data_IF_949842398250
#
_entry.id   IF_949842398250
#
_cell.length_a   1.000
_cell.length_b   1.000
_cell.length_c   1.000
_cell.angle_alpha   90.00
_cell.angle_beta   90.00
_cell.angle_gamma   90.00
#
_symmetry.space_group_name_H-M   'P 1'
#
loop_
_entity.id
_entity.type
_entity.pdbx_description
1 polymer ?
#
# COMPACT_ATOMS: atom_id res chain seq x y z
N UNK A 1 45.56 -14.70 -62.95
CA UNK A 1 43.99 -14.84 -62.66
C UNK A 1 44.10 -14.90 -61.11
N UNK A 2 43.80 -13.64 -60.31
CA UNK A 2 44.17 -13.70 -58.86
C UNK A 2 42.49 -13.87 -57.99
N UNK A 3 43.08 -14.25 -57.20
CA UNK A 3 41.39 -14.70 -56.46
C UNK A 3 41.16 -14.13 -54.83
N UNK A 4 40.37 -12.89 -55.26
CA UNK A 4 40.19 -12.19 -54.19
C UNK A 4 39.07 -13.07 -53.13
N UNK A 5 40.16 -13.52 -52.15
CA UNK A 5 39.43 -13.81 -50.86
C UNK A 5 38.69 -12.97 -50.15
N UNK A 6 37.31 -12.52 -49.94
CA UNK A 6 36.74 -11.70 -49.14
C UNK A 6 36.39 -12.84 -47.71
N UNK A 7 36.80 -12.34 -46.35
CA UNK A 7 36.63 -12.38 -45.40
C UNK A 7 35.28 -11.78 -44.87
N UNK A 8 34.43 -12.83 -44.76
CA UNK A 8 33.23 -12.08 -43.78
C UNK A 8 33.40 -12.18 -42.37
N UNK A 9 33.75 -10.65 -41.68
CA UNK A 9 33.85 -10.66 -39.68
C UNK A 9 32.47 -10.68 -39.95
N UNK A 10 31.65 -11.46 -38.73
CA UNK A 10 30.88 -11.71 -38.41
C UNK A 10 30.90 -11.14 -36.82
N UNK A 11 30.47 -9.55 -36.85
CA UNK A 11 30.46 -9.32 -35.10
C UNK A 11 29.10 -9.77 -34.54
N UNK A 12 29.67 -10.71 -33.62
CA UNK A 12 28.57 -10.67 -32.41
C UNK A 12 28.17 -9.69 -31.84
N UNK A 13 27.55 -8.92 -31.53
CA UNK A 13 26.91 -7.98 -30.39
C UNK A 13 26.41 -9.05 -29.63
N UNK A 14 27.10 -9.02 -28.47
CA UNK A 14 26.34 -9.92 -27.14
C UNK A 14 25.20 -8.55 -26.60
N UNK A 15 23.84 -8.98 -26.64
CA UNK A 15 23.53 -7.71 -26.27
C UNK A 15 23.23 -8.32 -24.65
N UNK A 16 23.50 -7.89 -23.51
CA UNK A 16 23.43 -8.44 -22.13
C UNK A 16 21.72 -8.10 -22.17
N UNK A 17 20.89 -8.94 -22.24
CA UNK A 17 19.48 -8.54 -22.06
C UNK A 17 19.53 -8.54 -20.31
N UNK A 18 19.38 -7.54 -19.56
CA UNK A 18 18.71 -7.25 -17.82
C UNK A 18 17.38 -8.16 -17.51
N UNK A 19 17.67 -9.37 -17.71
CA UNK A 19 15.73 -9.57 -17.04
C UNK A 19 15.54 -8.75 -15.96
N UNK A 20 14.77 -8.30 -15.91
CA UNK A 20 14.25 -7.84 -15.04
C UNK A 20 13.88 -8.16 -14.11
N UNK A 21 15.01 -8.59 -12.65
CA UNK A 21 14.86 -9.34 -11.55
C UNK A 21 13.46 -9.46 -11.45
N UNK A 22 12.31 -10.25 -10.82
CA UNK A 22 10.73 -10.26 -11.09
C UNK A 22 11.03 -10.25 -8.85
N UNK A 23 10.42 -9.31 -8.76
CA UNK A 23 10.45 -8.50 -7.12
C UNK A 23 9.72 -9.71 -6.59
N UNK A 24 10.00 -10.58 -5.86
CA UNK A 24 9.66 -11.99 -4.66
C UNK A 24 8.51 -11.36 -4.65
N UNK A 25 7.34 -12.11 -4.51
CA UNK A 25 5.79 -11.78 -3.92
C UNK A 25 6.44 -12.08 -2.29
N UNK A 26 5.83 -10.48 -1.40
CA UNK A 26 5.89 -11.15 -0.16
C UNK A 26 4.50 -11.28 0.72
N UNK A 27 4.90 -12.17 2.02
CA UNK A 27 3.71 -12.74 2.43
C UNK A 27 3.81 -12.13 3.64
N UNK A 28 2.38 -11.59 3.71
CA UNK A 28 2.15 -11.23 5.36
C UNK A 28 1.30 -11.64 5.93
N UNK A 29 1.36 -12.25 7.47
CA UNK A 29 0.62 -12.91 7.90
C UNK A 29 -0.03 -12.24 8.80
N UNK A 30 -1.43 -12.03 8.98
CA UNK A 30 -2.09 -11.22 9.54
C UNK A 30 -2.52 -12.47 11.21
N UNK A 31 -2.48 -11.10 12.44
CA UNK A 31 -3.23 -11.93 13.37
C UNK A 31 -4.46 -11.77 14.13
N UNK A 32 -4.92 -12.26 14.80
CA UNK A 32 -6.20 -12.18 15.68
C UNK A 32 -5.64 -10.97 16.51
N UNK A 33 -6.62 -10.12 16.94
CA UNK A 33 -6.67 -9.27 17.84
C UNK A 33 -6.81 -9.66 19.48
N UNK A 34 -6.17 -9.45 19.74
CA UNK A 34 -6.20 -9.33 21.62
C UNK A 34 -6.39 -8.81 22.71
N UNK A 35 -6.76 -7.33 22.57
CA UNK A 35 -6.27 -6.07 23.09
C UNK A 35 -7.92 -5.19 22.02
N UNK A 36 -8.43 -4.09 22.56
CA UNK A 36 -9.24 -3.22 21.86
C UNK A 36 -8.19 -2.87 21.39
N UNK A 37 -9.03 -1.76 20.46
CA UNK A 37 -8.58 -0.69 19.89
C UNK A 37 -9.02 0.53 19.61
N UNK A 38 -8.58 1.48 20.34
CA UNK A 38 -9.47 3.09 19.75
C UNK A 38 -9.06 3.76 18.56
N UNK A 39 -9.70 4.20 17.34
CA UNK A 39 -9.26 4.55 16.07
C UNK A 39 -9.28 6.15 16.58
N UNK A 40 -8.07 6.30 16.93
CA UNK A 40 -7.65 8.03 17.27
C UNK A 40 -6.61 8.56 16.71
N UNK A 41 -5.42 7.53 16.16
CA UNK A 41 -4.68 8.05 15.30
C UNK A 41 -3.53 7.95 16.37
N UNK A 42 -3.59 7.11 17.35
CA UNK A 42 -2.27 6.69 18.39
C UNK A 42 -2.54 5.21 18.25
N UNK A 43 -1.09 4.90 17.69
CA UNK A 43 -0.84 3.63 18.20
C UNK A 43 -0.24 2.89 19.54
N UNK A 44 -0.66 3.67 20.67
CA UNK A 44 0.09 3.32 21.74
C UNK A 44 -0.92 1.94 22.52
N UNK A 45 -1.95 2.08 21.91
CA UNK A 45 -3.24 0.85 22.04
C UNK A 45 -2.43 -0.75 22.74
N UNK A 46 -2.52 -1.06 23.26
CA UNK A 46 -2.33 -2.56 23.63
C UNK A 46 -2.15 -4.00 22.82
N UNK A 47 -3.66 -3.54 21.95
CA UNK A 47 -4.37 -4.22 20.91
C UNK A 47 -2.85 -4.04 19.48
N UNK A 48 -2.31 -2.80 19.40
CA UNK A 48 -0.86 -3.20 18.59
C UNK A 48 0.03 -3.46 18.96
N UNK A 49 0.16 -4.09 20.39
CA UNK A 49 1.15 -5.17 20.74
C UNK A 49 1.17 -6.33 20.14
N UNK A 50 0.55 -6.81 19.62
CA UNK A 50 0.28 -7.54 18.78
C UNK A 50 0.90 -7.76 17.66
N UNK A 51 1.01 -8.56 16.55
CA UNK A 51 1.60 -8.92 15.26
C UNK A 51 2.56 -8.52 14.74
N UNK A 52 2.85 -8.10 13.64
CA UNK A 52 4.43 -8.06 13.00
C UNK A 52 4.50 -6.63 12.57
N UNK A 53 5.28 -5.93 12.08
CA UNK A 53 5.23 -4.69 11.55
C UNK A 53 5.95 -5.05 10.02
N UNK A 54 5.34 -4.70 8.84
CA UNK A 54 6.23 -5.31 7.83
C UNK A 54 6.83 -3.67 6.72
N UNK A 55 7.43 -3.70 6.94
CA UNK A 55 8.25 -2.80 5.74
C UNK A 55 8.84 -3.35 5.00
N UNK A 56 10.01 -2.40 4.42
CA UNK A 56 11.01 -2.82 2.73
C UNK A 56 9.84 -2.40 1.86
N UNK A 57 9.31 -1.36 2.28
CA UNK A 57 8.78 -0.18 0.93
C UNK A 57 9.99 -0.16 -0.34
N UNK A 58 9.61 0.07 -1.16
CA UNK A 58 10.42 0.42 -2.67
C UNK A 58 9.72 1.37 -3.15
N UNK A 59 10.33 2.03 -3.83
CA UNK A 59 9.81 3.52 -4.58
C UNK A 59 9.65 3.02 -5.79
N UNK A 60 8.06 4.27 -6.19
CA UNK A 60 7.18 3.94 -7.76
C UNK A 60 8.11 4.38 -8.32
N UNK A 61 7.98 5.77 -8.08
CA UNK A 61 8.12 7.07 -8.67
C UNK A 61 8.37 8.21 -8.05
N UNK A 62 9.95 8.82 -8.06
CA UNK A 62 10.35 8.74 -9.74
C UNK A 62 11.26 7.56 -10.40
N UNK A 63 11.46 6.81 -9.23
CA UNK A 63 12.91 5.50 -9.34
C UNK A 63 12.66 4.46 -8.56
N UNK A 64 12.12 3.89 -9.63
CA UNK A 64 11.12 2.69 -9.53
C UNK A 64 11.79 1.11 -8.84
N UNK A 65 11.50 0.89 -7.92
CA UNK A 65 12.81 -0.41 -7.12
C UNK A 65 13.46 0.06 -6.34
N UNK A 66 13.62 1.52 -6.34
CA UNK A 66 14.82 1.96 -5.21
C UNK A 66 14.47 1.92 -4.08
N UNK A 67 14.97 2.17 -2.66
CA UNK A 67 14.70 2.53 -1.40
C UNK A 67 14.08 3.82 -1.54
N UNK A 68 12.93 4.04 -0.74
CA UNK A 68 12.03 5.10 -0.33
C UNK A 68 12.75 6.25 0.13
N UNK A 69 12.69 7.08 0.45
CA UNK A 69 13.36 8.71 0.65
C UNK A 69 12.65 8.48 2.08
N UNK A 70 11.43 8.09 2.26
CA UNK A 70 11.44 8.27 4.09
C UNK A 70 9.98 6.62 3.77
N UNK A 71 11.03 6.08 4.84
CA UNK A 71 10.23 4.38 5.78
C UNK A 71 9.27 4.69 6.00
N UNK A 72 8.46 3.69 5.92
CA UNK A 72 6.79 3.38 5.99
C UNK A 72 6.71 1.86 6.59
N UNK A 73 6.02 2.07 7.87
CA UNK A 73 5.35 0.04 8.36
C UNK A 73 3.79 0.49 8.44
N UNK A 74 3.69 -0.84 7.88
CA UNK A 74 2.29 -1.24 8.41
C UNK A 74 2.27 -2.50 9.50
N UNK A 75 0.71 -2.78 9.84
CA UNK A 75 0.40 -3.76 10.58
C UNK A 75 -0.76 -4.03 9.97
N UNK A 76 -1.36 -5.23 9.92
CA UNK A 76 -2.77 -6.03 9.73
C UNK A 76 -3.07 -6.90 11.17
N UNK A 77 -4.39 -6.40 11.71
CA UNK A 77 -5.21 -7.27 12.45
C UNK A 77 -6.35 -7.19 12.08
N UNK A 78 -7.37 -8.52 12.84
CA UNK A 78 -8.60 -8.84 12.63
C UNK A 78 -9.37 -9.37 13.70
N UNK A 79 -10.43 -9.43 13.71
CA UNK A 79 -11.84 -9.76 14.62
C UNK A 79 -12.40 -10.65 13.97
N UNK A 80 -13.26 -11.17 14.61
CA UNK A 80 -14.66 -11.47 13.78
C UNK A 80 -15.29 -10.93 12.68
N UNK A 81 -15.45 -9.02 12.70
CA UNK A 81 -16.21 -8.39 12.60
C UNK A 81 -15.47 -6.91 11.36
N UNK A 82 -14.19 -7.20 11.54
CA UNK A 82 -13.11 -5.87 11.79
C UNK A 82 -12.10 -6.61 11.24
N UNK A 83 -11.34 -5.97 10.18
CA UNK A 83 -9.90 -5.62 9.59
C UNK A 83 -9.65 -4.49 10.00
N UNK A 84 -8.02 -4.13 10.50
CA UNK A 84 -7.64 -3.27 11.10
C UNK A 84 -6.13 -3.13 10.49
N UNK A 85 -5.75 -1.69 10.31
CA UNK A 85 -4.92 -1.49 9.93
C UNK A 85 -3.94 -0.48 10.61
N UNK A 86 -2.89 -0.46 10.88
CA UNK A 86 -2.17 0.54 11.35
C UNK A 86 -0.93 1.38 10.82
N UNK A 87 -0.77 1.86 10.08
CA UNK A 87 0.26 2.78 9.22
C UNK A 87 1.36 3.56 9.54
N UNK A 88 2.71 3.52 10.09
CA UNK A 88 3.99 4.13 10.79
C UNK A 88 4.11 5.13 9.43
N UNK A 89 4.26 6.06 8.71
CA UNK A 89 4.90 6.90 7.61
C UNK A 89 5.86 7.81 8.33
N UNK A 90 6.96 7.41 8.42
CA UNK A 90 8.19 8.28 9.31
C UNK A 90 8.43 9.55 8.26
N UNK A 91 8.94 10.37 8.58
CA UNK A 91 9.48 11.83 8.19
C UNK A 91 9.92 12.76 8.96
N UNK A 92 11.35 12.98 8.50
CA UNK A 92 12.17 13.37 9.57
C UNK A 92 11.97 15.21 9.52
N UNK A 93 11.22 15.92 8.65
CA UNK A 93 10.34 16.75 9.04
C UNK A 93 9.24 17.01 8.80
N UNK A 94 8.67 16.75 10.10
CA UNK A 94 6.73 16.64 10.16
C UNK A 94 5.98 17.77 10.01
N UNK A 95 6.90 18.93 10.08
CA UNK A 95 6.13 20.35 9.79
C UNK A 95 5.97 20.46 8.27
N UNK A 96 6.76 19.91 7.37
CA UNK A 96 6.73 20.03 5.82
C UNK A 96 5.49 18.70 5.17
N UNK A 97 4.76 17.81 6.46
CA UNK A 97 3.68 17.32 5.99
C UNK A 97 2.55 17.88 5.48
N UNK A 98 2.08 17.51 4.42
CA UNK A 98 1.14 18.52 3.54
C UNK A 98 -0.61 17.88 3.94
N UNK A 99 -0.86 18.64 4.71
CA UNK A 99 -2.29 18.33 5.35
C UNK A 99 -3.40 19.44 4.48
N UNK A 100 -4.36 18.84 3.97
CA UNK A 100 -5.43 19.53 3.22
C UNK A 100 -6.53 19.23 3.39
N UNK A 101 -7.63 19.80 4.03
CA UNK A 101 -8.41 19.28 4.24
C UNK A 101 -10.05 19.83 2.82
N UNK A 102 -10.11 18.44 2.37
CA UNK A 102 -11.04 18.74 1.31
C UNK A 102 -12.21 17.46 1.82
N UNK A 103 -13.19 17.57 0.91
CA UNK A 103 -14.28 16.85 0.91
C UNK A 103 -14.12 14.92 1.20
N UNK A 104 -14.55 14.42 1.66
CA UNK A 104 -14.50 12.58 1.16
C UNK A 104 -14.32 12.76 -0.64
N UNK A 105 -13.49 11.96 -0.58
CA UNK A 105 -12.93 11.31 -2.06
C UNK A 105 -11.87 12.13 -2.52
N UNK A 106 -11.65 13.55 -1.72
CA UNK A 106 -11.22 14.62 -2.41
C UNK A 106 -9.21 14.53 -1.65
N UNK A 107 -8.33 13.63 -2.52
CA UNK A 107 -7.49 13.50 -2.06
C UNK A 107 -6.53 14.38 -2.21
N UNK A 108 -5.66 15.06 -1.37
CA UNK A 108 -4.84 16.43 -1.38
C UNK A 108 -3.97 16.07 -0.66
N UNK A 109 -2.76 16.58 -0.59
CA UNK A 109 -1.46 15.96 0.44
C UNK A 109 -1.09 15.10 0.52
N UNK A 110 -0.52 14.66 1.63
CA UNK A 110 -0.08 13.44 2.14
C UNK A 110 -0.83 12.20 2.46
N UNK A 111 -0.57 11.12 1.86
CA UNK A 111 -1.96 10.05 1.86
C UNK A 111 -1.21 8.51 1.75
N UNK A 112 -2.00 7.43 2.29
CA UNK A 112 -1.81 6.30 2.36
C UNK A 112 -3.09 5.64 1.55
N UNK A 113 -2.83 4.55 0.65
CA UNK A 113 -3.75 3.86 0.56
C UNK A 113 -3.64 2.16 0.77
N UNK A 114 -4.48 1.51 1.36
CA UNK A 114 -4.33 0.43 1.11
C UNK A 114 -5.95 -0.48 0.19
N UNK A 115 -4.93 -1.44 -0.25
CA UNK A 115 -5.92 -1.53 -1.42
C UNK A 115 -5.95 -3.50 -1.14
N UNK A 116 -6.85 -3.88 -0.91
CA UNK A 116 -7.52 -5.42 -0.40
C UNK A 116 -8.24 -5.95 -2.06
N UNK A 117 -7.65 -6.69 -2.39
CA UNK A 117 -8.26 -7.93 -3.34
C UNK A 117 -8.61 -9.19 -2.50
N UNK A 118 -9.64 -8.94 -1.85
CA UNK A 118 -10.44 -10.25 -0.73
C UNK A 118 -10.87 -11.70 -1.95
N UNK A 119 -10.85 -11.28 -2.61
CA UNK A 119 -11.40 -12.45 -4.11
C UNK A 119 -10.25 -13.26 -4.72
N UNK A 120 -9.01 -13.00 -4.10
CA UNK A 120 -7.61 -12.87 -4.82
C UNK A 120 -8.02 -13.19 -6.49
N UNK A 121 -8.34 -12.64 -7.28
CA UNK A 121 -8.94 -12.38 -8.29
C UNK A 121 -8.08 -11.76 -9.15
N UNK A 122 -6.97 -11.09 -8.38
CA UNK A 122 -5.90 -10.51 -9.48
C UNK A 122 -6.75 -9.08 -10.34
N UNK A 123 -7.75 -8.57 -9.81
CA UNK A 123 -8.84 -8.20 -11.13
C UNK A 123 -9.49 -7.13 -10.24
N UNK A 124 -10.37 -7.52 -9.33
CA UNK A 124 -11.05 -6.72 -8.34
C UNK A 124 -9.98 -6.03 -7.32
N UNK A 125 -10.48 -4.90 -6.56
CA UNK A 125 -9.44 -4.41 -5.44
C UNK A 125 -10.79 -3.27 -4.84
N UNK A 126 -10.52 -3.13 -3.85
CA UNK A 126 -11.10 -1.95 -2.65
C UNK A 126 -10.38 -1.38 -2.17
N UNK A 127 -10.62 -0.25 -2.57
CA UNK A 127 -9.23 0.73 -1.88
C UNK A 127 -9.94 1.34 -0.64
N UNK A 128 -8.89 1.88 0.15
CA UNK A 128 -9.51 2.62 1.42
C UNK A 128 -7.69 3.77 1.61
N UNK A 129 -8.29 4.66 1.05
CA UNK A 129 -7.44 5.90 1.63
C UNK A 129 -7.77 6.87 2.07
N UNK A 130 -6.99 7.09 3.00
CA UNK A 130 -6.44 8.37 4.36
C UNK A 130 -5.25 9.11 4.23
N UNK A 131 -5.49 10.10 4.00
CA UNK A 131 -4.58 11.70 4.30
C UNK A 131 -4.49 11.91 5.72
N UNK A 132 -3.03 12.54 5.36
CA UNK A 132 -2.70 13.37 6.94
C UNK A 132 -3.50 14.16 7.66
N UNK A 133 -4.54 14.75 6.53
CA UNK A 133 -5.33 15.17 7.49
C UNK A 133 -6.86 14.41 8.03
N UNK A 134 -6.56 13.37 7.92
CA UNK A 134 -7.96 12.73 8.08
C UNK A 134 -8.86 12.56 7.17
N UNK A 135 -8.88 12.71 6.19
CA UNK A 135 -9.93 12.66 5.13
C UNK A 135 -9.42 11.40 4.60
N UNK A 136 -10.98 10.78 4.69
CA UNK A 136 -10.94 9.72 3.99
C UNK A 136 -11.87 9.46 2.40
N UNK A 137 -11.49 8.44 1.77
CA UNK A 137 -12.20 7.74 0.18
C UNK A 137 -11.93 6.82 0.29
N UNK A 138 -12.62 6.26 -0.86
CA UNK A 138 -12.38 4.86 -1.29
C UNK A 138 -13.25 4.54 -2.52
N UNK A 139 -12.46 3.83 -3.08
CA UNK A 139 -12.69 3.47 -4.67
C UNK A 139 -12.88 1.79 -4.62
N UNK A 140 -13.63 1.13 -5.73
CA UNK A 140 -13.33 0.02 -6.45
C UNK A 140 -12.28 -0.16 -7.77
N UNK A 141 -11.57 -0.64 -7.73
CA UNK A 141 -10.42 -0.66 -8.99
C UNK A 141 -10.93 -2.28 -9.70
N UNK A 142 -11.25 -2.12 -10.72
CA UNK A 142 -11.57 -3.19 -11.69
C UNK A 142 -11.08 -3.45 -12.84
N UNK A 143 -10.97 -4.43 -13.62
CA UNK A 143 -10.65 -4.92 -15.12
C UNK A 143 -8.27 -4.54 -14.89
N UNK A 144 -8.06 -5.08 -13.97
CA UNK A 144 -6.76 -5.39 -13.30
C UNK A 144 -6.03 -3.77 -13.29
N UNK A 145 -6.84 -2.75 -12.41
CA UNK A 145 -7.07 -1.80 -12.22
C UNK A 145 -6.60 -0.53 -13.29
N UNK A 146 -7.72 -1.20 -14.58
CA UNK A 146 -7.94 -0.06 -15.43
C UNK A 146 -9.23 1.15 -15.19
N UNK A 147 -9.78 0.31 -14.29
CA UNK A 147 -11.04 0.99 -14.12
C UNK A 147 -11.54 1.84 -12.58
N UNK A 148 -11.68 2.41 -12.12
CA UNK A 148 -12.10 3.15 -10.84
C UNK A 148 -13.41 3.75 -10.57
N UNK A 149 -13.87 2.99 -9.60
CA UNK A 149 -15.24 3.88 -9.17
C UNK A 149 -15.18 4.11 -7.78
N UNK A 150 -15.30 5.38 -7.56
CA UNK A 150 -15.54 6.57 -6.31
C UNK A 150 -16.58 6.39 -5.76
N UNK A 151 -17.89 6.16 -6.98
CA UNK A 151 -19.61 5.83 -6.21
C UNK A 151 -19.94 4.75 -5.06
N UNK A 152 -18.41 3.90 -4.91
CA UNK A 152 -18.65 2.99 -3.64
C UNK A 152 -18.32 3.48 -2.40
N UNK A 153 -19.34 3.89 -1.58
CA UNK A 153 -19.29 4.72 -0.40
C UNK A 153 -19.52 3.72 1.22
N UNK A 154 -18.49 2.79 0.94
CA UNK A 154 -18.74 1.65 2.19
C UNK A 154 -18.48 2.79 3.95
N UNK A 155 -19.21 1.75 4.92
CA UNK A 155 -19.11 2.17 5.98
C UNK A 155 -17.66 1.66 6.65
N UNK A 156 -16.89 2.82 7.07
CA UNK A 156 -15.26 2.62 7.53
C UNK A 156 -15.12 3.53 7.97
N UNK A 157 -13.69 3.23 9.17
CA UNK A 157 -13.28 4.42 10.40
C UNK A 157 -11.34 4.81 10.05
N UNK A 158 -11.24 5.74 10.32
CA UNK A 158 -10.04 6.18 10.11
C UNK A 158 -9.66 7.53 10.81
N UNK A 159 -8.62 7.59 11.64
CA UNK A 159 -7.81 8.65 12.24
C UNK A 159 -6.50 8.62 11.93
N UNK A 160 -5.69 9.54 11.97
CA UNK A 160 -4.75 9.93 11.35
C UNK A 160 -4.06 11.06 12.69
N UNK A 161 -2.82 11.31 12.79
CA UNK A 161 -2.10 11.99 13.91
C UNK A 161 -0.41 12.38 13.42
N UNK A 162 -0.07 13.43 13.59
CA UNK A 162 1.39 13.53 13.15
C UNK A 162 1.80 13.72 14.81
N UNK A 163 3.07 13.44 14.84
CA UNK A 163 4.48 13.64 15.10
C UNK A 163 5.79 13.83 15.52
N UNK A 164 6.63 13.72 16.11
CA UNK A 164 8.36 14.37 16.13
C UNK A 164 8.76 13.35 14.78
N UNK A 165 8.44 11.84 14.77
CA UNK A 165 8.92 11.02 13.66
C UNK A 165 8.11 10.90 12.38
N UNK A 166 6.89 11.89 12.52
CA UNK A 166 6.22 11.59 10.96
C UNK A 166 4.97 11.84 11.12
N UNK A 167 3.90 10.62 11.10
CA UNK A 167 2.52 10.56 10.95
C UNK A 167 1.82 8.96 10.63
N UNK A 168 1.20 8.87 11.76
CA UNK A 168 0.43 7.58 11.67
C UNK A 168 -1.28 7.46 10.80
N UNK A 169 -1.53 6.46 10.74
CA UNK A 169 -2.91 6.28 10.51
C UNK A 169 -3.65 5.15 10.70
N UNK A 170 -4.40 4.96 11.66
CA UNK A 170 -5.52 4.01 12.36
C UNK A 170 -6.74 3.29 10.59
N UNK A 171 -6.91 2.99 10.50
CA UNK A 171 -8.02 2.08 10.13
C UNK A 171 -9.17 0.39 10.46
N UNK A 172 -10.05 0.97 10.59
CA UNK A 172 -10.85 -0.13 10.98
C UNK A 172 -11.86 -0.31 10.13
N UNK A 173 -12.03 -1.56 9.24
CA UNK A 173 -12.79 -1.99 8.24
C UNK A 173 -13.69 -2.88 8.56
N UNK A 174 -15.11 -2.59 8.08
CA UNK A 174 -15.55 -3.79 8.73
C UNK A 174 -15.62 -4.84 7.57
N UNK A 175 -15.60 -5.85 7.88
CA UNK A 175 -15.67 -7.37 6.61
C UNK A 175 -16.69 -7.38 6.32
N UNK A 176 -17.52 -6.65 6.73
CA UNK A 176 -18.78 -7.28 6.00
C UNK A 176 -18.95 -6.26 4.77
N UNK A 177 -17.83 -4.77 4.42
CA UNK A 177 -17.78 -4.16 3.48
C UNK A 177 -16.77 -4.78 2.43
N UNK A 178 -16.30 -6.01 2.54
CA UNK A 178 -15.53 -6.77 1.52
C UNK A 178 -16.23 -7.96 1.13
N UNK A 179 -15.84 -8.05 0.01
CA UNK A 179 -16.14 -9.41 -0.72
C UNK A 179 -15.07 -10.36 -0.73
N UNK A 180 -15.67 -11.88 -0.15
CA UNK A 180 -14.41 -12.63 -0.21
C UNK A 180 -15.22 -14.11 0.08
N UNK A 181 -14.43 -15.20 -0.35
CA UNK A 181 -14.95 -16.40 -0.29
C UNK A 181 -15.29 -17.08 1.31
N UNK A 182 -15.72 -18.15 1.20
CA UNK A 182 -15.96 -18.89 2.48
C UNK A 182 -15.06 -20.04 3.23
N UNK A 183 -13.98 -19.79 2.75
CA UNK A 183 -12.72 -20.60 2.80
C UNK A 183 -12.38 -20.44 4.72
N UNK A 184 -12.14 -21.26 5.30
CA UNK A 184 -11.63 -21.24 6.54
C UNK A 184 -10.49 -20.67 6.56
N UNK A 185 -9.34 -20.72 5.66
CA UNK A 185 -8.18 -19.76 5.74
C UNK A 185 -8.40 -19.23 4.33
N UNK A 186 -8.42 -17.66 4.68
CA UNK A 186 -8.36 -16.37 3.60
C UNK A 186 -7.09 -16.09 3.52
N UNK A 187 -6.90 -16.11 1.70
CA UNK A 187 -5.60 -15.65 1.35
C UNK A 187 -6.30 -14.64 0.13
N UNK A 188 -6.02 -13.36 0.56
CA UNK A 188 -6.19 -11.72 0.06
C UNK A 188 -4.96 -11.36 -0.70
N UNK A 189 -4.88 -10.98 -1.79
CA UNK A 189 -4.10 -9.57 -2.14
C UNK A 189 -3.94 -8.40 -1.62
N UNK A 190 -2.98 -7.89 -0.88
CA UNK A 190 -2.70 -6.17 -0.44
C UNK A 190 -1.83 -5.88 -1.09
N UNK A 191 -1.96 -4.59 -1.17
CA UNK A 191 -1.26 -3.25 -1.58
C UNK A 191 -0.98 -2.24 -0.62
N UNK A 192 0.19 -1.72 0.35
CA UNK A 192 -0.39 -0.30 1.18
C UNK A 192 0.88 0.41 0.14
N UNK A 193 0.08 1.67 -0.03
CA UNK A 193 1.31 2.91 -0.70
C UNK A 193 0.95 3.89 -0.02
N UNK A 194 2.29 4.37 0.33
CA UNK A 194 2.44 6.10 0.51
C UNK A 194 2.19 7.13 -0.41
N UNK A 195 2.00 8.12 -0.58
CA UNK A 195 2.36 9.32 -1.72
C UNK A 195 2.49 10.66 -0.82
N UNK A 196 3.71 10.99 -0.67
CA UNK A 196 4.15 11.78 -0.35
C UNK A 196 4.48 13.17 -1.74
N UNK A 197 4.34 14.14 -1.07
CA UNK A 197 3.84 15.95 -1.36
C UNK A 197 4.84 16.20 -1.00
N UNK A 198 6.26 16.18 -1.00
CA UNK A 198 7.07 16.89 -1.03
C UNK A 198 7.71 17.80 -2.44
N UNK A 199 8.11 18.76 -2.52
CA UNK A 199 8.53 19.91 -3.72
C UNK A 199 9.71 20.04 -3.54
#
# INVERSE_FOLDING_TARGET
MSRLLISLVVLFLFVKSHAQEKIAKRIYTTQLLKAPIVIDGDLSDAGWDTGTWASDFVEKTPDEGTPPTFQTQFKVLYDAQFLYVAIRAFDDRPGLIQQRLTRRDGFAGDRVNVIIDSYHDKRTAFVFTTTAAGVKGEEIATQNGNKWDDSWNPIWYTKTSIDAEGWTAEMKIPLSQLKFGKSEEQVWGMEVMRRHFRE
#
